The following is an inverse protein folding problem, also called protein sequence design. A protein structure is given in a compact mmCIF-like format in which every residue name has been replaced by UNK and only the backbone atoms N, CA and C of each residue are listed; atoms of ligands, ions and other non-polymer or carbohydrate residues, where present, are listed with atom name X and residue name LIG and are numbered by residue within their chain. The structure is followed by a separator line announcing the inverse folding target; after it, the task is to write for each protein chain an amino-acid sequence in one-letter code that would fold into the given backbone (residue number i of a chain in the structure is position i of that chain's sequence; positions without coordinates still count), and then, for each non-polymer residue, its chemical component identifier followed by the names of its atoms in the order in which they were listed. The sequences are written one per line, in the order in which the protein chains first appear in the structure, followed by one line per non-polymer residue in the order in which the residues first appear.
data_IF_000729461199
#
_entry.id   IF_000729461199
#
_cell.length_a   1.000
_cell.length_b   1.000
_cell.length_c   1.000
_cell.angle_alpha   90.00
_cell.angle_beta   90.00
_cell.angle_gamma   90.00
#
_symmetry.space_group_name_H-M   'P 1'
#
loop_
_entity.id
_entity.type
_entity.pdbx_description
1 polymer ?
#
# COMPACT_ATOMS: atom_id res chain seq x y z
N UNK A 1 5.84 11.09 46.20
CA UNK A 1 6.83 11.71 45.76
C UNK A 1 6.58 12.04 43.89
N UNK A 2 6.50 13.13 43.64
CA UNK A 2 6.39 13.61 42.50
C UNK A 2 7.35 14.27 41.49
N UNK A 3 7.94 13.44 40.58
CA UNK A 3 8.84 13.45 39.25
C UNK A 3 8.17 14.18 38.21
N UNK A 4 8.87 15.51 38.37
CA UNK A 4 8.77 16.59 37.37
C UNK A 4 9.74 16.32 36.16
N UNK A 5 8.60 16.42 35.29
CA UNK A 5 9.03 16.09 33.91
C UNK A 5 10.01 17.82 33.80
N UNK A 6 11.22 17.87 32.89
CA UNK A 6 12.06 18.39 32.43
C UNK A 6 12.08 18.47 30.77
N UNK A 7 11.57 19.11 29.94
CA UNK A 7 11.40 19.35 28.61
C UNK A 7 12.97 20.72 28.64
N UNK A 8 13.49 19.75 27.71
CA UNK A 8 14.66 20.99 27.61
C UNK A 8 13.95 21.09 25.84
N UNK A 9 14.29 22.48 25.34
CA UNK A 9 13.54 23.14 24.67
C UNK A 9 15.10 23.20 23.60
N UNK A 10 15.35 22.24 22.64
CA UNK A 10 16.57 22.65 21.87
C UNK A 10 16.34 23.40 20.67
N UNK A 11 16.59 24.49 20.50
CA UNK A 11 16.58 25.72 19.79
C UNK A 11 16.77 24.94 18.47
N UNK A 12 16.09 24.72 17.21
CA UNK A 12 16.20 24.54 15.69
C UNK A 12 16.83 26.28 15.22
N UNK A 13 18.40 26.85 15.11
CA UNK A 13 18.74 27.25 14.47
C UNK A 13 18.71 27.05 13.05
N UNK A 14 17.83 27.70 12.22
CA UNK A 14 17.42 27.39 10.75
C UNK A 14 18.45 28.38 9.84
N UNK A 15 19.74 28.07 9.31
CA UNK A 15 20.57 28.73 8.72
C UNK A 15 20.17 28.61 7.56
N UNK A 16 19.07 29.74 7.24
CA UNK A 16 19.08 30.27 5.91
C UNK A 16 20.11 30.65 5.03
N UNK A 17 20.62 29.89 4.38
CA UNK A 17 21.86 30.50 3.14
C UNK A 17 21.04 30.81 2.23
N UNK A 18 20.92 32.21 2.22
CA UNK A 18 20.15 33.10 0.68
C UNK A 18 21.66 33.44 0.38
N UNK A 19 22.68 32.10 -0.24
CA UNK A 19 23.72 32.38 -1.19
C UNK A 19 22.77 32.57 -2.44
N UNK A 20 22.77 34.10 -2.77
CA UNK A 20 22.48 34.23 -4.27
C UNK A 20 22.82 33.66 -5.01
N UNK A 21 23.52 32.11 -5.90
CA UNK A 21 24.41 32.02 -6.45
C UNK A 21 23.64 32.68 -7.81
N UNK A 22 24.40 33.73 -8.20
CA UNK A 22 24.29 34.58 -9.34
C UNK A 22 25.14 33.61 -10.48
N UNK A 23 24.64 32.51 -10.99
CA UNK A 23 24.77 31.73 -12.33
C UNK A 23 25.13 32.46 -13.10
N UNK A 24 26.63 33.00 -13.24
CA UNK A 24 27.03 34.24 -14.18
C UNK A 24 27.19 33.04 -15.57
N UNK A 25 26.31 32.71 -16.24
CA UNK A 25 26.08 32.12 -17.48
C UNK A 25 26.90 32.61 -18.18
N UNK A 26 28.17 31.61 -18.36
CA UNK A 26 29.00 31.76 -19.43
C UNK A 26 28.09 31.55 -20.54
N UNK A 27 28.35 33.04 -21.59
CA UNK A 27 27.75 33.13 -22.81
C UNK A 27 28.53 33.39 -23.45
N UNK A 28 29.23 31.80 -24.44
CA UNK A 28 29.66 31.91 -25.56
C UNK A 28 29.43 31.24 -26.26
N UNK A 29 29.25 32.30 -27.63
CA UNK A 29 28.37 31.99 -28.91
C UNK A 29 28.47 30.53 -29.25
N UNK A 30 27.48 29.44 -29.58
CA UNK A 30 27.11 28.48 -29.57
C UNK A 30 27.76 27.20 -29.12
N UNK A 31 28.02 27.55 -28.18
CA UNK A 31 28.36 26.74 -26.74
C UNK A 31 27.30 25.51 -26.41
N UNK A 32 27.35 24.67 -26.45
CA UNK A 32 26.28 23.63 -25.55
C UNK A 32 26.06 23.57 -24.14
N UNK A 33 25.36 24.50 -23.37
CA UNK A 33 24.97 24.71 -21.91
C UNK A 33 25.26 23.50 -21.44
N UNK A 34 25.17 22.23 -21.79
CA UNK A 34 25.52 21.37 -21.13
C UNK A 34 27.05 21.05 -20.77
N UNK A 35 28.23 21.61 -21.60
CA UNK A 35 29.48 21.84 -21.62
C UNK A 35 29.74 22.73 -20.93
N UNK A 36 29.40 23.83 -20.47
CA UNK A 36 29.46 25.28 -20.15
C UNK A 36 30.44 24.66 -18.70
N UNK A 37 30.50 24.24 -18.21
CA UNK A 37 31.67 23.71 -17.06
C UNK A 37 32.65 23.40 -17.42
N UNK A 38 33.04 23.23 -18.47
CA UNK A 38 34.15 22.76 -18.86
C UNK A 38 35.13 23.69 -19.96
N UNK A 39 34.17 25.13 -19.70
CA UNK A 39 34.73 26.15 -20.61
C UNK A 39 34.64 27.14 -19.80
N UNK A 40 34.36 27.25 -18.24
CA UNK A 40 34.30 28.08 -17.14
C UNK A 40 36.18 28.24 -17.05
N UNK A 41 36.56 29.68 -17.26
CA UNK A 41 37.67 30.70 -17.16
C UNK A 41 38.54 29.92 -16.01
N UNK A 42 39.45 28.71 -15.69
CA UNK A 42 40.38 28.56 -14.82
C UNK A 42 41.58 28.81 -15.13
N UNK A 43 42.22 30.40 -15.12
CA UNK A 43 43.59 30.63 -15.79
C UNK A 43 43.00 31.11 -17.05
N UNK A 44 44.81 31.35 -17.73
CA UNK A 44 44.43 31.50 -18.79
C UNK A 44 44.85 30.44 -20.22
N UNK A 45 44.67 29.21 -19.51
CA UNK A 45 44.52 28.09 -20.41
C UNK A 45 42.90 27.19 -20.49
N UNK A 46 43.05 27.05 -21.92
CA UNK A 46 41.69 26.05 -21.47
C UNK A 46 42.58 24.23 -22.09
N UNK A 47 41.92 23.16 -21.93
CA UNK A 47 42.46 22.07 -21.91
C UNK A 47 40.76 21.61 -23.48
N UNK A 48 41.35 21.36 -24.29
CA UNK A 48 40.51 20.54 -25.52
C UNK A 48 39.67 19.52 -24.70
N UNK A 49 38.48 18.97 -25.13
CA UNK A 49 37.61 18.09 -24.43
C UNK A 49 37.78 16.67 -24.60
N UNK A 50 38.78 16.38 -25.71
CA UNK A 50 39.42 15.37 -25.98
C UNK A 50 40.51 14.93 -25.32
N UNK A 51 41.52 16.18 -24.79
CA UNK A 51 42.05 15.91 -23.86
C UNK A 51 43.84 15.73 -24.39
N UNK A 52 43.87 15.77 -25.46
CA UNK A 52 45.07 16.23 -26.37
C UNK A 52 46.06 17.15 -26.54
N UNK A 53 45.65 18.46 -26.06
CA UNK A 53 46.13 19.51 -25.99
C UNK A 53 45.37 20.66 -25.45
N UNK A 54 46.03 21.03 -24.54
CA UNK A 54 45.79 22.11 -23.86
C UNK A 54 46.57 23.68 -24.74
N UNK A 55 45.48 24.96 -24.55
CA UNK A 55 45.52 26.33 -25.53
C UNK A 55 45.61 27.31 -24.28
N UNK A 56 45.74 28.16 -24.87
CA UNK A 56 45.21 29.84 -24.00
C UNK A 56 43.92 29.78 -24.27
N UNK A 57 43.34 29.87 -22.97
CA UNK A 57 41.72 30.65 -23.31
C UNK A 57 40.70 31.40 -24.16
N UNK A 58 42.05 32.34 -24.41
CA UNK A 58 41.62 33.33 -25.53
C UNK A 58 41.30 32.63 -26.83
N UNK A 59 42.28 31.89 -26.97
CA UNK A 59 42.11 31.58 -28.62
C UNK A 59 40.44 30.07 -29.00
N UNK A 60 39.25 30.46 -27.56
CA UNK A 60 38.40 30.05 -27.85
C UNK A 60 37.40 30.51 -29.24
N UNK A 61 36.93 30.43 -29.80
CA UNK A 61 36.09 31.26 -31.02
C UNK A 61 37.12 32.24 -31.92
N UNK A 62 38.42 31.76 -32.03
CA UNK A 62 39.20 32.83 -32.61
C UNK A 62 39.48 32.87 -33.97
N UNK A 63 38.34 31.78 -34.80
CA UNK A 63 38.59 31.24 -35.79
C UNK A 63 39.46 30.61 -36.49
N UNK A 64 40.29 30.53 -35.76
CA UNK A 64 41.33 29.21 -35.87
C UNK A 64 40.90 27.60 -35.46
N UNK A 65 41.49 26.54 -36.02
CA UNK A 65 41.16 25.04 -35.77
C UNK A 65 42.11 24.01 -34.42
N UNK A 66 42.75 24.66 -33.52
CA UNK A 66 43.42 24.48 -32.74
C UNK A 66 43.56 23.03 -31.72
N UNK A 67 42.34 22.54 -31.60
CA UNK A 67 41.63 21.30 -31.32
C UNK A 67 41.37 20.24 -32.00
N UNK A 68 41.42 19.37 -32.18
CA UNK A 68 41.30 17.94 -32.84
C UNK A 68 39.69 17.61 -32.94
N UNK A 69 38.93 18.01 -31.76
CA UNK A 69 37.56 17.77 -31.64
C UNK A 69 36.40 18.81 -31.86
N UNK A 70 37.39 19.69 -32.30
CA UNK A 70 36.94 21.16 -32.57
C UNK A 70 36.43 21.71 -31.37
N UNK A 71 36.76 21.63 -30.44
CA UNK A 71 36.23 22.14 -28.67
C UNK A 71 36.30 23.37 -28.38
N UNK A 72 37.31 23.99 -28.94
CA UNK A 72 38.11 25.63 -29.02
C UNK A 72 37.23 26.09 -29.82
N UNK A 73 36.08 25.74 -30.80
CA UNK A 73 35.53 26.23 -31.64
C UNK A 73 34.01 26.24 -31.72
N UNK A 74 33.62 26.39 -30.36
CA UNK A 74 31.91 26.02 -30.38
C UNK A 74 30.83 27.18 -31.42
N UNK A 75 31.65 28.40 -31.66
CA UNK A 75 31.24 29.69 -32.05
C UNK A 75 31.19 29.92 -33.02
N UNK A 76 32.08 29.28 -34.21
CA UNK A 76 32.40 29.55 -35.25
C UNK A 76 32.91 28.20 -36.47
N UNK A 77 32.88 28.49 -38.00
CA UNK A 77 33.02 27.36 -39.15
C UNK A 77 34.36 27.04 -38.72
N UNK A 78 35.46 27.46 -38.12
CA UNK A 78 36.98 27.07 -38.24
C UNK A 78 37.32 25.34 -38.07
N UNK A 79 36.36 24.75 -37.48
CA UNK A 79 36.97 23.23 -37.18
C UNK A 79 35.86 22.52 -37.95
N UNK A 80 35.91 21.42 -38.47
CA UNK A 80 35.34 20.71 -39.69
C UNK A 80 34.42 19.27 -38.44
N UNK A 81 35.09 19.37 -37.55
CA UNK A 81 34.16 18.24 -36.37
C UNK A 81 33.44 19.31 -35.56
N UNK A 82 33.40 21.08 -35.18
CA UNK A 82 32.51 21.54 -34.35
C UNK A 82 31.07 21.29 -34.88
N UNK A 83 30.39 21.61 -33.57
CA UNK A 83 29.21 22.06 -33.49
C UNK A 83 28.71 23.28 -32.84
N UNK A 84 27.87 23.74 -33.79
CA UNK A 84 27.01 24.99 -33.17
C UNK A 84 25.79 24.70 -32.58
N UNK A 85 25.30 25.18 -30.99
CA UNK A 85 24.34 25.23 -30.04
C UNK A 85 23.55 26.45 -30.82
N UNK A 86 22.39 26.02 -31.11
CA UNK A 86 20.93 27.18 -31.19
C UNK A 86 20.92 26.91 -29.92
N UNK A 87 20.69 27.68 -29.33
CA UNK A 87 19.97 28.11 -28.27
C UNK A 87 18.37 28.35 -28.45
N UNK A 88 17.74 28.48 -29.46
CA UNK A 88 16.34 28.48 -29.77
C UNK A 88 15.73 29.16 -28.82
N UNK A 89 15.51 29.75 -28.32
CA UNK A 89 14.81 30.14 -27.27
C UNK A 89 13.39 30.27 -27.49
N UNK A 90 12.38 29.15 -26.80
CA UNK A 90 10.90 29.03 -26.82
C UNK A 90 10.72 28.04 -27.95
N UNK A 91 11.54 27.31 -28.42
CA UNK A 91 11.53 26.43 -29.54
C UNK A 91 12.40 25.63 -29.25
N UNK A 92 12.49 24.44 -29.87
CA UNK A 92 13.73 23.12 -29.73
C UNK A 92 14.90 23.68 -29.97
N UNK A 93 16.18 23.73 -29.36
CA UNK A 93 17.49 23.55 -29.29
C UNK A 93 17.57 22.60 -30.34
N UNK A 94 18.73 23.03 -31.29
CA UNK A 94 19.27 22.04 -32.32
C UNK A 94 21.04 22.62 -32.56
N UNK A 95 21.80 21.32 -33.14
CA UNK A 95 23.24 21.40 -33.52
C UNK A 95 23.02 21.45 -34.59
N UNK A 96 23.84 22.15 -35.16
CA UNK A 96 24.43 22.36 -36.64
C UNK A 96 26.02 22.17 -36.35
N UNK A 97 26.30 21.92 -37.91
CA UNK A 97 27.43 21.29 -38.61
C UNK A 97 28.36 23.10 -38.31
N UNK A 98 29.66 22.82 -38.08
CA UNK A 98 30.30 24.19 -38.37
C UNK A 98 30.39 24.64 -39.75
N UNK A 99 30.35 24.24 -41.10
CA UNK A 99 30.38 24.63 -42.29
C UNK A 99 28.77 25.48 -42.02
N UNK A 100 27.83 25.45 -41.41
CA UNK A 100 26.12 26.46 -41.31
C UNK A 100 26.86 27.68 -40.33
N UNK A 101 27.80 27.78 -40.01
CA UNK A 101 27.68 29.12 -39.26
C UNK A 101 28.63 29.87 -39.92
N UNK A 102 27.89 31.15 -40.62
CA UNK A 102 27.88 32.12 -40.89
C UNK A 102 28.61 32.06 -42.33
N UNK A 103 27.43 31.01 -42.98
CA UNK A 103 27.72 30.63 -44.38
C UNK A 103 26.49 31.27 -45.08
N UNK A 104 25.88 32.47 -44.78
CA UNK A 104 25.10 33.44 -45.25
C UNK A 104 23.37 32.35 -45.46
N UNK A 105 23.17 31.65 -44.98
CA UNK A 105 21.74 31.12 -44.93
C UNK A 105 21.43 30.81 -43.13
N UNK A 106 20.47 31.36 -42.93
CA UNK A 106 19.38 31.13 -41.60
C UNK A 106 18.89 29.53 -40.90
N UNK A 107 19.91 29.02 -40.55
CA UNK A 107 19.50 27.67 -39.90
C UNK A 107 18.73 27.77 -38.57
N UNK A 108 19.18 28.86 -37.89
CA UNK A 108 19.07 28.72 -36.26
C UNK A 108 17.54 29.67 -36.37
N UNK A 109 16.66 29.35 -35.57
CA UNK A 109 15.39 30.05 -36.05
C UNK A 109 15.57 31.47 -34.87
N UNK A 110 16.49 31.29 -34.19
CA UNK A 110 16.80 32.33 -33.18
C UNK A 110 18.11 33.40 -33.99
N UNK A 111 18.64 32.74 -35.16
CA UNK A 111 19.50 33.75 -36.00
C UNK A 111 20.52 34.13 -36.05
N UNK A 112 21.28 33.07 -34.49
CA UNK A 112 22.19 33.08 -33.89
C UNK A 112 23.59 32.38 -34.76
N UNK A 113 23.53 31.56 -35.60
CA UNK A 113 24.28 30.75 -37.02
C UNK A 113 24.98 32.29 -37.37
N UNK A 114 24.41 32.96 -38.04
CA UNK A 114 25.04 34.39 -38.78
C UNK A 114 25.01 35.57 -37.84
N UNK A 115 26.15 36.68 -38.54
CA UNK A 115 25.98 37.51 -37.49
C UNK A 115 25.11 38.57 -37.53
N UNK A 116 25.04 39.15 -36.86
CA UNK A 116 23.85 40.12 -36.19
C UNK A 116 23.08 40.82 -37.60
N UNK A 117 22.06 40.93 -37.27
CA UNK A 117 21.50 41.70 -38.75
C UNK A 117 20.98 40.84 -39.72
N UNK A 118 21.75 39.37 -40.04
CA UNK A 118 21.94 38.58 -40.79
C UNK A 118 20.52 37.83 -41.21
N UNK A 119 19.82 37.17 -39.88
CA UNK A 119 18.75 36.84 -39.57
C UNK A 119 17.72 37.59 -38.29
N UNK A 120 16.47 36.76 -38.79
CA UNK A 120 15.31 37.13 -37.97
C UNK A 120 14.94 36.48 -37.14
N UNK A 121 14.80 36.53 -35.63
CA UNK A 121 14.20 35.35 -34.64
C UNK A 121 13.06 35.23 -34.78
N UNK A 122 12.10 34.16 -35.12
CA UNK A 122 11.45 32.91 -35.98
C UNK A 122 10.68 32.00 -34.79
N UNK A 123 11.50 31.87 -34.24
CA UNK A 123 11.45 30.71 -32.98
C UNK A 123 10.43 31.01 -32.34
N UNK A 124 9.39 32.27 -32.00
CA UNK A 124 8.33 32.37 -31.50
C UNK A 124 7.22 31.78 -32.32
N UNK A 125 7.38 31.53 -33.64
CA UNK A 125 6.51 31.08 -34.03
C UNK A 125 6.75 29.62 -34.41
N UNK A 126 7.41 29.36 -35.08
CA UNK A 126 7.94 27.83 -35.02
C UNK A 126 7.81 26.82 -33.88
N UNK A 127 8.10 27.24 -32.44
CA UNK A 127 7.64 27.00 -31.38
C UNK A 127 5.95 27.19 -30.74
N UNK A 128 5.37 27.65 -31.60
CA UNK A 128 3.75 28.09 -31.09
C UNK A 128 3.44 26.51 -30.80
N UNK A 129 2.84 25.78 -32.08
CA UNK A 129 2.47 24.99 -31.94
C UNK A 129 2.61 23.45 -30.44
N UNK A 130 4.35 23.64 -30.41
CA UNK A 130 4.46 22.73 -29.45
C UNK A 130 4.34 23.37 -28.20
N UNK A 131 4.31 24.13 -27.62
CA UNK A 131 4.03 24.93 -27.03
C UNK A 131 2.24 25.27 -26.32
N UNK A 132 2.16 25.34 -27.20
CA UNK A 132 0.48 25.15 -26.68
C UNK A 132 -0.13 23.52 -26.81
N UNK A 133 0.88 22.62 -27.26
CA UNK A 133 0.15 21.25 -27.39
C UNK A 133 0.74 20.90 -25.99
N UNK A 134 2.53 21.55 -25.33
CA UNK A 134 3.09 20.75 -24.14
C UNK A 134 1.76 21.62 -22.94
N UNK A 135 1.46 23.17 -23.57
CA UNK A 135 0.67 23.85 -22.02
C UNK A 135 -1.24 22.80 -21.72
N UNK A 136 -1.45 22.39 -23.03
CA UNK A 136 -2.70 21.34 -22.86
C UNK A 136 -2.63 20.17 -22.49
N UNK A 137 -1.36 19.46 -22.36
CA UNK A 137 -0.97 18.40 -21.96
C UNK A 137 -0.95 18.89 -20.56
N UNK A 138 -0.44 19.81 -19.98
CA UNK A 138 0.13 20.17 -18.73
C UNK A 138 -1.12 20.58 -17.86
N UNK A 139 -2.07 20.98 -18.45
CA UNK A 139 -3.44 21.24 -17.92
C UNK A 139 -4.32 20.03 -17.98
N UNK A 140 -3.88 19.11 -18.60
CA UNK A 140 -5.05 17.52 -18.50
C UNK A 140 -3.89 16.83 -17.22
N UNK A 141 -2.66 16.70 -17.23
CA UNK A 141 -2.02 16.47 -15.77
C UNK A 141 -2.79 17.30 -14.77
N UNK A 142 -2.25 18.20 -15.05
CA UNK A 142 -3.02 19.29 -13.57
C UNK A 142 -4.25 18.33 -13.31
N UNK A 143 -4.80 18.58 -14.32
CA UNK A 143 -6.73 18.26 -13.89
C UNK A 143 -6.77 16.99 -13.34
N UNK A 144 -5.79 15.89 -14.11
CA UNK A 144 -5.52 14.26 -13.31
C UNK A 144 -5.40 13.99 -11.96
N UNK A 145 -4.31 15.06 -11.37
CA UNK A 145 -4.01 15.49 -10.09
C UNK A 145 -5.04 15.73 -9.06
N UNK A 146 -5.63 16.51 -9.62
CA UNK A 146 -6.47 17.21 -8.48
C UNK A 146 -7.61 16.24 -8.05
N UNK A 147 -8.11 15.25 -8.81
CA UNK A 147 -8.63 14.28 -9.46
C UNK A 147 -8.41 12.66 -8.17
N UNK A 148 -7.27 12.93 -8.39
CA UNK A 148 -6.33 12.02 -7.86
C UNK A 148 -6.14 12.27 -6.02
N UNK A 149 -5.60 13.46 -6.09
CA UNK A 149 -5.71 13.99 -4.63
C UNK A 149 -7.06 13.48 -3.81
N UNK A 150 -8.45 13.70 -4.57
CA UNK A 150 -9.53 13.53 -3.90
C UNK A 150 -9.82 11.98 -3.30
N UNK A 151 -9.29 11.24 -4.31
CA UNK A 151 -9.48 9.71 -4.44
C UNK A 151 -8.34 9.25 -3.30
N UNK A 152 -7.26 9.95 -2.82
CA UNK A 152 -6.33 9.66 -1.87
C UNK A 152 -7.08 10.48 -0.52
N UNK A 153 -7.58 11.02 -0.59
CA UNK A 153 -7.76 11.58 1.02
C UNK A 153 -9.20 10.27 1.45
N UNK A 154 -10.08 10.76 0.37
CA UNK A 154 -11.49 9.35 0.81
C UNK A 154 -10.60 7.70 1.19
N UNK A 155 -9.42 7.48 0.45
CA UNK A 155 -9.02 5.92 0.83
C UNK A 155 -7.93 6.22 2.20
N UNK A 156 -7.89 7.56 2.50
CA UNK A 156 -7.04 7.13 3.71
C UNK A 156 -7.87 8.13 5.00
N UNK A 157 -9.31 8.71 4.50
CA UNK A 157 -10.59 8.25 5.57
C UNK A 157 -10.96 7.33 5.85
N UNK A 158 -11.26 6.14 4.72
CA UNK A 158 -12.00 4.88 4.48
C UNK A 158 -11.07 4.13 5.44
N UNK A 159 -9.62 4.01 5.15
CA UNK A 159 -8.78 3.21 6.15
C UNK A 159 -9.02 3.84 7.80
N UNK A 160 -8.76 4.91 7.86
CA UNK A 160 -9.14 5.22 9.19
C UNK A 160 -10.44 4.79 10.28
N UNK A 161 -11.92 4.66 9.40
CA UNK A 161 -12.24 4.27 9.54
C UNK A 161 -12.72 2.49 9.82
N UNK A 162 -12.13 2.08 8.86
CA UNK A 162 -11.98 0.72 8.79
C UNK A 162 -10.95 0.16 9.74
N UNK A 163 -10.17 1.00 10.07
CA UNK A 163 -9.37 0.54 11.34
C UNK A 163 -9.87 0.64 13.03
N UNK A 164 -10.74 1.60 12.90
CA UNK A 164 -11.49 1.67 14.37
C UNK A 164 -12.53 0.72 14.15
N UNK A 165 -12.90 0.44 12.98
CA UNK A 165 -13.95 -0.77 13.18
C UNK A 165 -13.76 -2.03 13.67
N UNK A 166 -12.61 -2.84 13.13
CA UNK A 166 -11.46 -3.63 13.22
C UNK A 166 -11.19 -3.01 15.02
N UNK A 167 -10.69 -2.36 15.40
CA UNK A 167 -10.71 -1.97 16.80
C UNK A 167 -11.83 -2.70 17.50
N UNK A 168 -13.38 -2.35 17.37
CA UNK A 168 -14.18 -2.30 18.11
C UNK A 168 -14.63 -3.83 17.71
N UNK A 169 -14.33 -4.55 16.77
CA UNK A 169 -15.07 -5.59 16.46
C UNK A 169 -13.96 -6.79 16.73
N UNK A 170 -12.84 -6.39 17.05
CA UNK A 170 -11.87 -7.08 17.77
C UNK A 170 -12.17 -7.32 19.39
N UNK A 171 -12.66 -6.11 20.09
CA UNK A 171 -12.88 -6.07 21.43
C UNK A 171 -14.25 -7.03 21.61
N UNK A 172 -15.28 -6.70 20.81
CA UNK A 172 -16.29 -7.39 20.72
C UNK A 172 -16.45 -9.29 20.64
N UNK A 173 -15.14 -9.51 19.86
CA UNK A 173 -14.51 -10.95 19.84
C UNK A 173 -13.92 -11.41 20.88
N UNK A 174 -12.98 -10.80 21.38
CA UNK A 174 -12.77 -10.59 22.77
C UNK A 174 -13.75 -11.04 24.05
N UNK A 175 -14.60 -10.47 23.99
CA UNK A 175 -15.64 -10.70 25.11
C UNK A 175 -16.68 -11.90 24.88
N UNK A 176 -17.03 -12.16 23.86
CA UNK A 176 -17.56 -12.99 22.89
C UNK A 176 -16.57 -14.59 23.37
N UNK A 177 -15.54 -14.17 22.98
CA UNK A 177 -14.39 -15.33 23.52
C UNK A 177 -14.99 -15.49 25.26
N UNK A 178 -14.77 -14.64 26.10
CA UNK A 178 -14.81 -14.67 27.32
C UNK A 178 -16.06 -15.55 27.62
N UNK A 179 -17.07 -14.96 27.57
CA UNK A 179 -18.11 -15.29 27.42
C UNK A 179 -18.52 -16.97 26.84
N UNK A 180 -18.15 -17.41 25.86
CA UNK A 180 -18.31 -18.98 26.14
C UNK A 180 -17.32 -19.84 27.00
N UNK A 181 -15.69 -19.05 27.21
CA UNK A 181 -15.36 -19.98 28.03
C UNK A 181 -15.78 -20.27 29.30
N UNK A 182 -16.47 -18.94 29.87
CA UNK A 182 -17.08 -18.83 31.15
C UNK A 182 -18.62 -19.56 31.14
N UNK A 183 -19.20 -20.02 29.88
CA UNK A 183 -20.10 -21.05 29.96
C UNK A 183 -19.56 -22.59 29.58
N UNK A 184 -18.47 -22.84 29.03
CA UNK A 184 -17.98 -23.95 28.98
C UNK A 184 -17.59 -24.56 30.43
N UNK A 185 -16.96 -23.65 30.91
CA UNK A 185 -16.74 -23.85 32.39
C UNK A 185 -17.80 -24.14 33.11
N UNK A 186 -19.12 -23.50 33.12
CA UNK A 186 -20.30 -23.67 33.88
C UNK A 186 -21.03 -25.09 33.63
N UNK A 187 -21.14 -25.47 32.25
CA UNK A 187 -21.27 -26.49 31.69
C UNK A 187 -20.68 -27.83 32.18
N UNK A 188 -19.29 -27.85 32.39
CA UNK A 188 -18.52 -28.65 32.94
C UNK A 188 -18.92 -28.95 33.89
N UNK A 189 -18.86 -27.76 35.20
CA UNK A 189 -19.07 -28.09 36.32
C UNK A 189 -20.64 -28.85 36.53
N UNK A 190 -21.36 -28.38 35.63
CA UNK A 190 -22.84 -28.98 36.03
C UNK A 190 -22.58 -30.64 35.70
N UNK A 191 -22.30 -31.10 34.35
CA UNK A 191 -22.21 -32.30 33.66
C UNK A 191 -21.63 -33.17 34.61
N UNK A 192 -20.30 -32.50 35.37
CA UNK A 192 -19.55 -33.26 36.59
C UNK A 192 -20.58 -33.11 37.63
N UNK A 193 -21.24 -32.47 38.22
CA UNK A 193 -22.49 -32.74 39.41
C UNK A 193 -23.14 -33.87 39.51
N UNK A 194 -23.87 -33.65 38.10
CA UNK A 194 -24.77 -34.58 37.54
C UNK A 194 -24.16 -36.07 37.07
N UNK A 195 -22.99 -35.98 36.84
CA UNK A 195 -22.27 -37.79 36.79
C UNK A 195 -22.20 -38.27 37.79
N UNK A 196 -21.34 -37.05 39.14
CA UNK A 196 -21.41 -37.80 40.22
C UNK A 196 -22.52 -37.71 40.84
N UNK A 197 -23.77 -37.28 40.93
CA UNK A 197 -25.52 -37.92 40.97
C UNK A 197 -25.43 -38.90 40.70
N UNK A 198 -25.44 -39.27 39.36
CA UNK A 198 -25.79 -40.36 38.67
C UNK A 198 -24.91 -41.47 38.98
N UNK A 199 -23.35 -41.47 39.32
CA UNK A 199 -22.78 -42.54 39.96
C UNK A 199 -23.31 -42.95 41.35
N UNK A 200 -23.31 -41.63 42.77
CA UNK A 200 -23.87 -41.95 43.80
C UNK A 200 -25.48 -42.46 43.89
N UNK A 201 -26.46 -42.66 42.94
CA UNK A 201 -27.63 -43.26 42.90
C UNK A 201 -27.30 -44.79 42.33
N UNK A 202 -26.23 -44.86 41.30
CA UNK A 202 -26.28 -46.13 40.83
C UNK A 202 -25.23 -47.08 41.65
N UNK A 203 -24.09 -46.50 42.91
CA UNK A 203 -23.70 -47.03 43.45
C UNK A 203 -25.02 -47.62 44.82
N UNK A 204 -25.46 -46.52 45.51
CA UNK A 204 -26.71 -46.98 46.58
C UNK A 204 -27.38 -47.91 45.65
N UNK A 205 -28.14 -48.15 44.63
CA UNK A 205 -29.03 -49.05 43.76
C UNK A 205 -28.39 -50.16 43.74
N UNK A 206 -26.92 -50.32 43.35
CA UNK A 206 -25.84 -51.79 43.38
C UNK A 206 -25.73 -52.07 45.14
N UNK A 207 -25.95 -51.74 46.07
CA UNK A 207 -25.91 -51.61 47.30
C UNK A 207 -27.06 -52.25 47.97
N UNK A 208 -28.23 -51.49 47.62
CA UNK A 208 -29.49 -52.18 47.71
C UNK A 208 -30.18 -53.24 47.63
N UNK A 209 -29.42 -53.85 45.80
CA UNK A 209 -29.65 -55.02 45.30
C UNK A 209 -28.31 -56.00 46.11
N UNK A 210 -27.90 -55.96 46.63
CA UNK A 210 -26.77 -56.57 47.35
C UNK A 210 -27.58 -57.12 48.44
N UNK A 211 -27.68 -56.06 49.59
CA UNK A 211 -28.57 -55.96 50.57
C UNK A 211 -29.89 -57.39 50.92
N UNK A 212 -30.52 -56.66 49.47
CA UNK A 212 -31.17 -57.47 49.42
C UNK A 212 -30.89 -58.68 48.99
N UNK A 213 -30.05 -59.59 48.22
CA UNK A 213 -29.66 -60.83 47.93
C UNK A 213 -29.11 -61.42 49.02
N UNK A 214 -28.62 -60.58 49.46
CA UNK A 214 -28.38 -61.40 51.42
C UNK A 214 -29.04 -62.00 52.41
N UNK A 215 -30.02 -60.27 52.10
CA UNK A 215 -31.27 -61.12 53.13
C UNK A 215 -32.62 -62.10 52.20
N UNK A 216 -32.18 -62.32 51.24
CA UNK A 216 -33.13 -63.45 50.28
C UNK A 216 -32.04 -64.41 50.66
N UNK A 217 -31.00 -64.69 50.65
CA UNK A 217 -29.93 -65.75 51.09
C UNK A 217 -29.76 -65.85 52.43
N UNK A 218 -29.91 -64.96 53.56
CA UNK A 218 -30.10 -65.64 54.54
C UNK A 218 -31.57 -66.04 55.20
N UNK A 219 -32.97 -65.51 54.35
CA UNK A 219 -34.28 -66.16 54.46
C UNK A 219 -34.26 -67.36 54.13
N UNK A 220 -33.48 -67.82 52.87
CA UNK A 220 -33.61 -69.26 52.26
C UNK A 220 -32.29 -69.94 53.34
N UNK A 221 -31.85 -69.25 53.69
CA UNK A 221 -31.07 -70.43 54.71
C UNK A 221 -31.30 -70.60 55.74
N UNK A 222 -32.83 -69.35 57.11
CA UNK A 222 -33.50 -69.83 57.68
C UNK A 222 -34.81 -70.62 57.29
N UNK A 223 -35.52 -70.85 56.11
CA UNK A 223 -36.16 -71.40 55.91
C UNK A 223 -36.00 -73.08 55.19
N UNK A 224 -34.46 -73.50 55.67
CA UNK A 224 -33.76 -74.79 55.50
C UNK A 224 -34.59 -75.78 56.55
N UNK A 225 -35.88 -75.89 56.90
CA UNK A 225 -36.43 -77.67 57.25
C UNK A 225 -37.78 -77.41 56.57
N UNK A 226 -38.04 -78.25 55.94
CA UNK A 226 -39.56 -78.38 55.08
C UNK A 226 -40.09 -78.96 55.79
N UNK A 227 -41.65 -78.79 55.55
CA UNK A 227 -42.52 -79.91 55.38
C UNK A 227 -43.74 -79.27 54.44
N UNK A 228 -43.82 -79.73 53.37
CA UNK A 228 -44.97 -79.65 52.01
C UNK A 228 -46.22 -79.70 52.54
N UNK A 229 -47.03 -78.74 52.37
CA UNK A 229 -47.88 -79.12 51.87
C UNK A 229 -48.76 -78.40 50.49
N UNK A 230 -49.83 -79.35 49.75
CA UNK A 230 -50.16 -79.00 49.07
C UNK A 230 -51.33 -78.53 48.57
N UNK A 231 -51.95 -77.12 48.30
CA UNK A 231 -53.32 -76.50 47.57
C UNK A 231 -53.36 -76.31 46.54
N UNK A 232 -53.97 -76.20 45.75
CA UNK A 232 -54.26 -75.37 44.68
C UNK A 232 -55.96 -75.25 44.55
N UNK A 233 -57.01 -74.43 43.99
CA UNK A 233 -56.91 -73.15 43.17
C UNK A 233 -57.28 -72.43 43.39
N UNK A 234 -57.59 -71.04 42.67
CA UNK A 234 -58.73 -70.11 42.76
C UNK A 234 -58.68 -68.59 42.58
N UNK A 235 -58.87 -68.04 40.99
CA UNK A 235 -59.40 -67.34 40.35
C UNK A 235 -60.83 -66.70 41.18
N UNK A 236 -61.04 -65.22 40.83
CA UNK A 236 -60.92 -64.06 39.32
C UNK A 236 -60.59 -62.64 39.83
N UNK A 237 -60.81 -61.86 38.48
CA UNK A 237 -61.23 -60.60 38.09
C UNK A 237 -60.52 -59.58 38.47
N UNK A 238 -60.83 -58.67 37.31
CA UNK A 238 -60.74 -57.28 36.72
C UNK A 238 -59.27 -56.16 37.14
N UNK A 239 -58.79 -55.13 36.35
CA UNK A 239 -59.61 -54.84 35.16
C UNK A 239 -58.86 -53.80 34.62
N UNK A 240 -58.88 -53.53 33.61
CA UNK A 240 -58.94 -52.41 32.41
C UNK A 240 -57.42 -51.65 32.10
N UNK A 241 -56.73 -51.23 30.87
CA UNK A 241 -57.19 -50.39 29.88
C UNK A 241 -56.40 -51.08 28.63
N UNK A 242 -57.22 -50.88 27.48
CA UNK A 242 -56.58 -50.67 26.09
C UNK A 242 -56.53 -49.53 26.29
N UNK A 243 -55.47 -49.58 25.46
CA UNK A 243 -55.36 -48.09 24.67
C UNK A 243 -54.88 -48.19 22.51
N UNK A 244 -55.80 -47.92 22.14
CA UNK A 244 -55.96 -47.90 20.85
C UNK A 244 -55.93 -46.62 20.30
N UNK A 245 -55.11 -46.08 19.22
CA UNK A 245 -55.08 -45.27 18.13
C UNK A 245 -54.71 -43.53 18.69
N UNK A 246 -54.77 -42.80 17.47
CA UNK A 246 -53.87 -42.76 16.85
C UNK A 246 -53.07 -41.27 15.90
N UNK A 247 -52.17 -41.67 15.39
CA UNK A 247 -51.79 -40.67 14.17
C UNK A 247 -51.61 -38.97 14.37
N UNK A 248 -50.36 -38.31 13.62
CA UNK A 248 -50.21 -37.59 13.17
C UNK A 248 -49.96 -35.89 13.67
N UNK A 249 -48.72 -35.27 13.75
CA UNK A 249 -48.76 -33.76 13.48
C UNK A 249 -47.54 -33.84 12.79
N UNK A 250 -47.72 -32.81 11.21
CA UNK A 250 -47.63 -32.38 10.72
C UNK A 250 -46.28 -31.60 10.60
N UNK A 251 -45.58 -31.70 9.81
CA UNK A 251 -44.17 -30.54 9.47
C UNK A 251 -44.13 -29.17 9.86
N UNK A 252 -43.24 -28.83 9.91
CA UNK A 252 -43.26 -26.76 9.94
C UNK A 252 -42.06 -26.87 9.02
N UNK A 253 -42.39 -26.80 7.75
CA UNK A 253 -41.26 -26.06 6.95
C UNK A 253 -40.46 -24.24 7.48
N UNK A 254 -39.75 -24.66 7.73
CA UNK A 254 -39.01 -22.79 7.98
C UNK A 254 -38.25 -22.68 6.58
N UNK A 255 -39.34 -21.17 6.61
CA UNK A 255 -38.90 -20.81 5.16
C UNK A 255 -38.18 -19.90 5.52
N UNK A 256 -36.57 -19.91 4.55
CA UNK A 256 -35.08 -19.32 4.41
C UNK A 256 -35.56 -18.20 3.36
N UNK A 257 -35.83 -16.89 3.84
CA UNK A 257 -36.17 -15.81 2.91
C UNK A 257 -34.30 -15.24 2.72
N UNK A 258 -33.97 -15.75 1.21
CA UNK A 258 -32.59 -15.58 0.60
C UNK A 258 -33.37 -14.23 0.36
N UNK A 259 -32.59 -13.14 0.98
CA UNK A 259 -32.72 -11.74 0.13
C UNK A 259 -31.39 -10.80 1.07
N UNK A 260 -30.49 -10.89 0.00
CA UNK A 260 -29.57 -9.69 -1.08
C UNK A 260 -28.28 -10.35 -1.62
N UNK A 261 -28.23 -10.31 -2.73
CA UNK A 261 -27.44 -10.46 -3.89
C UNK A 261 -26.96 -9.27 -4.16
N UNK A 262 -25.97 -8.51 -3.87
CA UNK A 262 -24.95 -7.94 -4.73
C UNK A 262 -25.09 -7.16 -5.61
N UNK A 263 -25.38 -5.83 -6.00
CA UNK A 263 -24.75 -4.96 -6.78
C UNK A 263 -23.30 -5.16 -7.10
N UNK A 264 -22.81 -5.39 -7.83
CA UNK A 264 -21.47 -5.45 -8.71
C UNK A 264 -21.20 -5.46 -9.69
N UNK A 265 -21.24 -4.91 -10.94
CA UNK A 265 -21.23 -4.99 -12.12
C UNK A 265 -20.79 -2.91 -12.76
#
# INVERSE_FOLDING_TARGET
MAIRQALHAVPVILLTVLGNAHCASLNIRGLDPSLAEYYKQSGDSFKCLDGQRTIKYGLINDNYCDCFDGSDEPGTSACVHGKFYCRNRGYTPQLLNASMIDDGFCDCCDGSDESSGKCSNTCAQAGAAARAALKAKAATEAAGAKVKEGYVRQAQDDKQKWQAEEQKLNQQVLQQKKLVEEWRVKKDRVEASEAEEKQRQETERKLQEEAQRKADEERAAQLGKPDAEEVAPGEPAGDHITAAEPANAQGMRLHISESTLRLAE
#
